data_IF_278384529316
#
_entry.id   IF_278384529316
#
_cell.length_a   1.000
_cell.length_b   1.000
_cell.length_c   1.000
_cell.angle_alpha   90.00
_cell.angle_beta   90.00
_cell.angle_gamma   90.00
#
_symmetry.space_group_name_H-M   'P 1'
#
loop_
_entity.id
_entity.type
_entity.pdbx_description
1 polymer ?
#
# COMPACT_ATOMS: atom_id res chain seq x y z
N UNK A 1 7.84 7.20 4.61
CA UNK A 1 7.82 5.98 3.88
C UNK A 1 6.53 5.33 2.81
N UNK A 2 6.61 5.61 1.89
CA UNK A 2 5.24 5.46 1.09
C UNK A 2 4.93 3.69 1.20
N UNK A 3 3.54 3.65 1.19
CA UNK A 3 3.23 1.96 1.63
C UNK A 3 2.03 2.08 0.42
N UNK A 4 1.79 1.54 -0.42
CA UNK A 4 1.36 1.03 -1.10
C UNK A 4 0.40 -0.33 -0.84
N UNK A 5 -1.02 -0.01 -1.34
CA UNK A 5 -2.06 -1.03 -1.00
C UNK A 5 -2.70 -1.62 -1.65
N UNK A 6 -3.91 -2.53 -1.51
CA UNK A 6 -5.05 -2.86 -2.33
C UNK A 6 -6.06 -2.18 -1.80
N UNK A 7 -6.88 -1.28 -2.47
CA UNK A 7 -7.31 -0.13 -1.77
C UNK A 7 -8.49 -0.49 -2.70
N UNK A 8 -9.95 -0.13 -2.18
CA UNK A 8 -9.85 1.22 -1.31
C UNK A 8 -9.61 1.15 0.13
N UNK A 9 -9.98 2.83 0.74
CA UNK A 9 -9.99 2.82 2.33
C UNK A 9 -10.98 1.65 2.13
N UNK A 10 -10.51 1.09 4.13
CA UNK A 10 -11.74 -0.08 4.44
C UNK A 10 -11.18 -1.20 4.32
N UNK A 11 -10.49 -1.66 3.40
CA UNK A 11 -9.31 -2.75 3.15
C UNK A 11 -8.96 -3.61 4.18
N UNK A 12 -9.23 -4.92 4.15
CA UNK A 12 -8.28 -5.72 5.08
C UNK A 12 -6.87 -5.39 4.73
N UNK A 13 -6.33 -5.09 3.39
CA UNK A 13 -5.41 -4.93 2.93
C UNK A 13 -4.87 -3.42 3.83
N UNK A 14 -5.26 -2.29 3.76
CA UNK A 14 -5.74 -1.07 4.91
C UNK A 14 -5.53 -1.07 5.89
N UNK A 15 -5.84 -2.04 6.43
CA UNK A 15 -5.76 -2.60 8.27
C UNK A 15 -4.79 -3.12 8.46
N UNK A 16 -4.04 -3.85 7.44
CA UNK A 16 -2.60 -4.53 7.78
C UNK A 16 -1.36 -3.38 7.49
N UNK A 17 -1.65 -2.48 6.42
CA UNK A 17 -1.04 -1.61 5.85
C UNK A 17 -0.56 -0.34 7.87
N UNK A 18 -1.42 0.12 8.26
CA UNK A 18 -1.73 0.58 9.24
C UNK A 18 -1.23 -0.44 10.32
N UNK A 19 -1.29 -1.74 10.52
CA UNK A 19 -0.97 -2.19 11.64
C UNK A 19 0.63 -2.78 11.06
N UNK A 20 1.20 -3.14 10.10
CA UNK A 20 2.40 -3.05 9.46
C UNK A 20 2.87 -1.38 10.03
N UNK A 21 2.98 -0.42 9.35
CA UNK A 21 3.82 0.77 9.34
C UNK A 21 2.66 1.73 9.93
N UNK A 22 2.11 2.18 10.95
CA UNK A 22 1.32 3.21 11.47
C UNK A 22 1.66 4.40 11.22
N UNK A 23 3.12 4.76 10.92
CA UNK A 23 4.06 6.04 10.59
C UNK A 23 3.72 5.97 8.70
N UNK A 24 3.89 5.58 7.99
CA UNK A 24 3.83 5.19 6.62
C UNK A 24 2.42 6.30 5.99
N UNK A 25 2.82 6.89 5.09
CA UNK A 25 2.28 7.60 3.94
C UNK A 25 1.35 6.26 3.17
N UNK A 26 0.05 6.02 3.25
CA UNK A 26 -0.58 5.07 3.06
C UNK A 26 -1.44 4.98 0.90
N UNK A 27 -1.10 4.92 0.34
CA UNK A 27 -0.86 4.26 -1.13
C UNK A 27 -1.87 3.89 -1.29
N UNK A 28 -3.51 4.20 -1.77
CA UNK A 28 -4.62 3.17 -2.32
C UNK A 28 -4.25 2.95 -3.67
N UNK A 29 -4.46 1.89 -3.99
CA UNK A 29 -3.77 1.22 -5.40
C UNK A 29 -5.31 0.10 -6.00
N UNK A 30 -5.73 0.50 -7.21
CA UNK A 30 -6.91 -0.51 -7.50
C UNK A 30 -6.75 -1.48 -7.80
N UNK A 31 -5.45 -2.56 -7.83
CA UNK A 31 -4.85 -3.81 -7.86
C UNK A 31 -4.21 -4.60 -7.13
N UNK A 32 -3.69 -5.65 -7.08
CA UNK A 32 -2.54 -6.29 -6.56
C UNK A 32 -1.48 -6.07 -7.09
N UNK A 33 -1.57 -5.54 -8.49
CA UNK A 33 -0.41 -5.58 -9.79
C UNK A 33 -0.02 -4.17 -9.76
N UNK A 34 -0.95 -3.23 -9.24
CA UNK A 34 -0.58 -1.63 -9.09
C UNK A 34 -0.06 -1.35 -7.79
N UNK A 35 -0.21 -1.80 -6.71
CA UNK A 35 0.65 -1.95 -5.76
C UNK A 35 1.96 -2.71 -5.65
N UNK A 36 2.41 -3.72 -6.45
CA UNK A 36 3.66 -4.53 -6.72
C UNK A 36 4.21 -3.39 -7.49
N UNK A 37 3.88 -2.66 -8.46
CA UNK A 37 4.45 -1.76 -9.78
C UNK A 37 4.94 -0.36 -9.36
N UNK A 38 4.01 -0.32 -8.10
CA UNK A 38 3.98 1.01 -7.38
C UNK A 38 5.85 1.29 -6.31
N UNK A 39 6.17 -0.35 -5.93
CA UNK A 39 7.33 -0.22 -5.92
C UNK A 39 8.54 -0.48 -6.84
N UNK A 40 8.11 -1.05 -7.98
CA UNK A 40 9.56 -1.25 -8.50
C UNK A 40 9.24 0.01 -9.21
N UNK A 41 8.97 0.79 -9.72
CA UNK A 41 8.58 2.23 -9.92
C UNK A 41 9.15 3.31 -9.30
N UNK A 42 9.35 2.98 -7.46
CA UNK A 42 9.81 3.43 -6.97
C UNK A 42 9.00 4.91 -6.57
N UNK A 43 7.43 4.88 -6.59
CA UNK A 43 6.58 5.52 -6.16
C UNK A 43 6.26 5.06 -4.97
N UNK A 44 6.21 4.20 -4.47
CA UNK A 44 6.36 3.39 -3.10
C UNK A 44 7.48 2.81 -2.67
N UNK A 45 7.80 2.60 -1.51
CA UNK A 45 8.72 1.98 -0.65
C UNK A 45 8.22 0.81 -0.47
N UNK A 46 7.09 0.27 -0.03
CA UNK A 46 6.79 -0.71 0.26
C UNK A 46 5.69 -1.38 -0.24
N UNK A 47 4.77 -2.72 -0.19
CA UNK A 47 3.61 -3.04 -0.70
C UNK A 47 2.99 -3.79 0.53
N UNK A 48 1.38 -3.64 0.72
CA UNK A 48 1.08 -5.01 1.38
C UNK A 48 -0.59 -4.89 0.27
N UNK A 49 -0.75 -5.89 0.25
CA UNK A 49 -1.69 -6.93 -0.55
C UNK A 49 -2.78 -7.92 0.04
#
# INVERSE_FOLDING_TARGET
MRLSYLGPPGTFSEEAAVRFAPHAELVPLPTITASAVAVLSGEADVAVA
#
